data_IF_910918899792
#
_entry.id   IF_910918899792
#
_cell.length_a   1.000
_cell.length_b   1.000
_cell.length_c   1.000
_cell.angle_alpha   90.00
_cell.angle_beta   90.00
_cell.angle_gamma   90.00
#
_symmetry.space_group_name_H-M   'P 1'
#
loop_
_entity.id
_entity.type
_entity.pdbx_description
1 polymer ?
#
# COMPACT_ATOMS: atom_id res chain seq x y z
N UNK A 1 16.32 -24.17 -21.59
CA UNK A 1 15.02 -22.78 -21.59
C UNK A 1 14.35 -22.43 -20.40
N UNK A 2 13.59 -21.62 -20.01
CA UNK A 2 14.10 -20.74 -19.41
C UNK A 2 13.02 -20.71 -18.19
N UNK A 3 13.07 -20.95 -16.85
CA UNK A 3 11.98 -20.79 -15.98
C UNK A 3 10.84 -19.76 -15.61
N UNK A 4 9.60 -19.85 -16.43
CA UNK A 4 8.67 -18.84 -16.05
C UNK A 4 7.47 -20.04 -15.56
N UNK A 5 7.44 -19.84 -14.49
CA UNK A 5 6.20 -20.86 -13.53
C UNK A 5 6.15 -20.26 -11.98
N UNK A 6 6.52 -19.60 -11.57
CA UNK A 6 6.35 -19.22 -9.75
C UNK A 6 6.00 -17.79 -9.68
N UNK A 7 6.06 -16.14 -10.63
CA UNK A 7 5.66 -15.27 -10.25
C UNK A 7 4.77 -14.95 -10.14
N UNK A 8 3.82 -15.22 -10.99
CA UNK A 8 2.05 -15.20 -11.39
C UNK A 8 1.49 -15.29 -10.25
N UNK A 9 1.76 -16.28 -9.81
CA UNK A 9 0.67 -16.73 -8.53
C UNK A 9 0.85 -15.92 -7.00
N UNK A 10 2.18 -15.60 -6.83
CA UNK A 10 2.97 -14.41 -6.07
C UNK A 10 2.34 -13.09 -5.68
N UNK A 11 2.42 -12.52 -7.46
CA UNK A 11 1.80 -11.05 -7.37
C UNK A 11 0.18 -11.23 -6.95
N UNK A 12 -0.70 -12.05 -7.20
CA UNK A 12 -2.04 -11.87 -6.94
C UNK A 12 -2.40 -12.00 -5.24
N UNK A 13 -1.01 -12.54 -4.50
CA UNK A 13 -1.73 -12.49 -3.61
C UNK A 13 -1.47 -10.63 -2.48
N UNK A 14 -0.89 -10.08 -3.15
CA UNK A 14 -0.42 -8.36 -2.26
C UNK A 14 -1.73 -8.18 -3.02
N UNK A 15 -2.45 -8.18 -4.12
CA UNK A 15 -3.44 -7.58 -4.94
C UNK A 15 -4.88 -7.68 -4.15
N UNK A 16 -4.55 -9.27 -3.74
CA UNK A 16 -5.87 -10.18 -3.10
C UNK A 16 -6.05 -9.51 -1.67
N UNK A 17 -5.11 -9.01 -1.26
CA UNK A 17 -5.19 -8.38 0.34
C UNK A 17 -5.75 -6.82 0.42
N UNK A 18 -4.83 -6.42 -0.99
CA UNK A 18 -5.02 -5.09 -0.99
C UNK A 18 -6.53 -4.79 -1.55
N UNK A 19 -7.19 -5.00 -2.32
CA UNK A 19 -8.30 -5.35 -3.08
C UNK A 19 -9.54 -5.95 -1.46
N UNK A 20 -8.87 -6.44 -0.85
CA UNK A 20 -10.25 -6.98 0.73
C UNK A 20 -9.69 -5.79 1.08
N UNK A 21 -8.26 -5.13 1.67
CA UNK A 21 -8.46 -3.73 2.65
C UNK A 21 -9.48 -2.69 2.24
N UNK A 22 -9.72 -2.61 0.94
CA UNK A 22 -10.53 -1.18 0.06
C UNK A 22 -11.79 -1.93 0.06
N UNK A 23 -12.13 -2.91 -0.03
CA UNK A 23 -13.10 -3.29 -0.08
C UNK A 23 -13.91 -3.29 1.87
N UNK A 24 -13.38 -3.74 2.52
CA UNK A 24 -14.12 -3.38 3.92
C UNK A 24 -13.68 -2.50 4.59
N UNK A 25 -12.77 -1.42 3.95
CA UNK A 25 -13.04 0.53 4.27
C UNK A 25 -14.36 0.71 3.94
N UNK A 26 -14.69 0.66 2.41
CA UNK A 26 -15.86 1.06 2.07
C UNK A 26 -17.46 0.30 2.37
N UNK A 27 -17.56 -0.90 3.49
CA UNK A 27 -18.58 -1.75 3.48
C UNK A 27 -18.84 -1.51 4.74
N UNK A 28 -17.78 -1.23 5.95
CA UNK A 28 -18.13 -0.90 6.86
C UNK A 28 -16.72 -0.61 8.27
N UNK A 29 -17.09 0.90 8.67
CA UNK A 29 -16.43 1.91 9.32
C UNK A 29 -16.42 1.06 11.10
N UNK A 30 -16.99 -0.11 11.08
CA UNK A 30 -16.35 -0.98 12.38
C UNK A 30 -15.42 -2.28 12.15
N UNK A 31 -14.59 -1.98 11.04
CA UNK A 31 -14.14 -2.74 10.19
C UNK A 31 -12.89 -2.52 10.10
N UNK A 32 -12.45 -1.31 10.57
CA UNK A 32 -11.60 -0.53 10.60
C UNK A 32 -9.92 -1.30 10.86
N UNK A 33 -10.06 -1.88 11.78
CA UNK A 33 -8.80 -2.59 12.63
C UNK A 33 -8.58 -3.88 11.49
N UNK A 34 -9.62 -4.47 10.87
CA UNK A 34 -9.19 -5.72 10.36
C UNK A 34 -8.66 -4.98 8.80
N UNK A 35 -9.21 -4.27 7.93
CA UNK A 35 -8.25 -3.61 7.00
C UNK A 35 -7.16 -2.84 7.37
N UNK A 36 -6.96 -2.35 8.72
CA UNK A 36 -5.36 -1.93 8.93
C UNK A 36 -4.45 -3.28 9.18
N UNK A 37 -5.15 -4.25 9.79
CA UNK A 37 -4.07 -5.84 9.61
C UNK A 37 -4.06 -6.66 8.24
N UNK A 38 -4.86 -6.17 7.08
CA UNK A 38 -4.66 -6.82 5.77
C UNK A 38 -4.20 -5.92 4.95
N UNK A 39 -3.85 -4.78 5.55
CA UNK A 39 -2.99 -3.76 4.87
C UNK A 39 -1.93 -4.04 5.21
N UNK A 40 -1.23 -4.42 6.51
CA UNK A 40 -0.23 -4.38 6.85
C UNK A 40 0.41 -5.70 6.57
N UNK A 41 -0.05 -6.75 6.61
CA UNK A 41 -0.36 -8.14 6.20
C UNK A 41 0.48 -7.90 4.71
N UNK A 42 -0.32 -7.47 4.13
CA UNK A 42 0.35 -6.83 2.09
C UNK A 42 1.27 -5.89 2.01
N UNK A 43 1.84 -5.67 2.45
CA UNK A 43 3.04 -4.78 2.88
C UNK A 43 3.90 -5.85 3.15
N UNK A 44 3.96 -6.66 4.10
CA UNK A 44 4.87 -7.74 4.73
C UNK A 44 5.33 -8.55 3.52
N UNK A 45 3.97 -8.86 2.81
CA UNK A 45 4.00 -9.77 1.80
C UNK A 45 5.08 -9.06 0.35
N UNK A 46 4.58 -7.80 0.23
CA UNK A 46 5.44 -7.16 -0.65
C UNK A 46 6.57 -7.11 -0.93
N UNK A 47 6.92 -6.76 0.70
CA UNK A 47 8.46 -6.68 1.33
C UNK A 47 9.16 -7.60 0.63
N UNK A 48 8.62 -9.01 1.55
CA UNK A 48 9.33 -10.43 1.21
C UNK A 48 8.99 -10.86 -0.54
N UNK A 49 8.78 -10.95 -1.61
CA UNK A 49 8.94 -10.98 -3.06
C UNK A 49 9.81 -9.17 -3.63
N UNK A 50 10.07 -8.73 -2.61
CA UNK A 50 10.83 -7.66 -3.13
C UNK A 50 10.09 -6.52 -4.53
N UNK A 51 8.55 -6.53 -4.33
CA UNK A 51 7.96 -6.02 -5.33
C UNK A 51 7.64 -4.38 -4.84
N UNK A 52 8.05 -3.54 -4.92
CA UNK A 52 7.90 -2.42 -4.27
C UNK A 52 6.97 -1.96 -4.89
N UNK A 53 6.32 -1.84 -6.07
CA UNK A 53 5.32 -1.16 -6.62
C UNK A 53 3.84 -1.47 -5.85
N UNK A 54 3.55 -2.79 -5.03
CA UNK A 54 2.96 -3.06 -4.57
C UNK A 54 2.73 -2.72 -3.42
N UNK A 55 3.81 -2.71 -2.59
CA UNK A 55 3.89 -2.10 -0.99
C UNK A 55 3.87 -1.03 -1.04
N UNK A 56 4.42 -0.20 -2.03
CA UNK A 56 3.69 1.19 -2.28
C UNK A 56 2.30 1.58 -2.24
N UNK A 57 1.60 0.89 -3.17
CA UNK A 57 0.12 0.56 -3.23
C UNK A 57 -0.80 0.59 -1.64
N UNK A 58 0.48 -0.65 -0.97
CA UNK A 58 -0.50 -1.34 -0.04
C UNK A 58 -0.57 0.31 1.28
N UNK A 59 0.71 0.73 1.20
CA UNK A 59 1.11 1.66 1.85
C UNK A 59 0.53 2.75 1.96
N UNK A 60 0.28 2.90 0.64
CA UNK A 60 -0.84 4.74 0.40
C UNK A 60 -2.47 4.19 1.24
N UNK A 61 -2.83 3.34 0.78
CA UNK A 61 -3.97 2.44 1.18
C UNK A 61 -4.23 2.53 3.00
N UNK A 62 -3.12 2.40 3.35
CA UNK A 62 -2.76 2.31 4.91
C UNK A 62 -2.76 3.56 5.29
N UNK A 63 -1.69 4.81 5.26
CA UNK A 63 -1.48 5.62 5.20
C UNK A 63 -3.02 6.81 5.11
N UNK A 64 -3.67 6.42 3.76
CA UNK A 64 -5.15 7.09 3.88
C UNK A 64 -6.27 6.45 5.16
N UNK A 65 -5.91 5.49 4.97
CA UNK A 65 -6.94 5.46 6.71
C UNK A 65 -6.39 5.75 8.08
N UNK A 66 -5.04 6.01 8.45
CA UNK A 66 -4.44 6.25 9.24
C UNK A 66 -4.60 7.93 9.51
N UNK A 67 -4.79 8.84 8.35
CA UNK A 67 -5.28 10.10 7.70
C UNK A 67 -6.32 10.41 8.14
N UNK A 68 -7.54 9.44 7.88
CA UNK A 68 -9.07 9.60 8.45
C UNK A 68 -9.01 9.17 9.76
N UNK A 69 -8.19 8.40 10.52
CA UNK A 69 -8.00 8.13 12.19
C UNK A 69 -7.38 9.44 12.73
N UNK A 70 -7.14 10.44 12.20
CA UNK A 70 -6.21 11.63 12.75
C UNK A 70 -4.41 11.34 12.85
N UNK A 71 -4.48 10.10 12.51
CA UNK A 71 -2.69 9.94 12.78
C UNK A 71 -2.15 10.33 11.77
N UNK A 72 -1.88 11.17 11.55
CA UNK A 72 -0.95 11.96 10.69
C UNK A 72 0.37 11.71 10.30
N UNK A 73 0.60 11.80 11.24
CA UNK A 73 2.69 11.84 11.68
C UNK A 73 2.69 10.38 11.38
N UNK A 74 1.93 9.28 12.01
CA UNK A 74 2.56 7.93 11.62
C UNK A 74 1.95 7.62 10.17
N UNK A 75 1.14 7.94 9.83
CA UNK A 75 0.88 8.12 7.75
C UNK A 75 2.28 8.35 7.07
N UNK A 76 2.61 9.55 7.44
CA UNK A 76 4.10 10.06 6.79
C UNK A 76 5.02 9.32 6.98
N UNK A 77 5.19 9.19 8.11
CA UNK A 77 6.68 8.89 8.70
C UNK A 77 6.87 6.80 7.97
N UNK A 78 5.56 6.62 7.71
CA UNK A 78 5.51 5.05 7.01
C UNK A 78 5.35 5.71 5.50
N UNK A 79 4.94 6.69 4.75
CA UNK A 79 4.70 6.73 3.29
C UNK A 79 6.16 7.27 2.41
N UNK A 80 6.69 8.40 3.75
CA UNK A 80 7.94 8.97 3.21
C UNK A 80 8.94 8.55 2.70
N UNK A 81 9.66 7.20 3.86
CA UNK A 81 10.74 6.25 2.88
C UNK A 81 10.57 5.51 1.98
N UNK A 82 9.24 5.02 1.53
CA UNK A 82 9.00 4.17 0.76
C UNK A 82 9.25 5.01 -0.87
N UNK A 83 8.17 5.86 -0.17
CA UNK A 83 8.06 7.24 -1.95
C UNK A 83 9.42 7.28 -2.13
N UNK A 84 10.64 7.84 -1.20
CA UNK A 84 11.99 8.40 -1.36
C UNK A 84 12.47 7.34 -2.24
N UNK A 85 12.23 5.99 -1.97
CA UNK A 85 13.07 5.32 -3.01
C UNK A 85 12.87 5.57 -4.54
N UNK A 86 11.76 6.19 -4.50
CA UNK A 86 11.40 6.00 -5.86
C UNK A 86 12.22 7.55 -6.83
N UNK A 87 12.75 7.51 -7.62
CA UNK A 87 13.49 8.63 -8.41
C UNK A 87 12.86 8.88 -9.71
N UNK A 88 12.28 8.08 -10.20
CA UNK A 88 11.40 8.27 -11.40
C UNK A 88 10.09 7.80 -11.45
N UNK A 89 9.52 7.59 -12.46
CA UNK A 89 8.10 6.53 -12.68
C UNK A 89 6.78 7.69 -12.16
N UNK A 90 7.16 9.11 -12.06
CA UNK A 90 5.77 9.33 -11.57
C UNK A 90 4.41 9.84 -12.59
N UNK A 91 4.88 9.55 -13.58
CA UNK A 91 3.45 9.05 -14.59
C UNK A 91 2.65 7.86 -14.13
N UNK A 92 3.05 6.74 -13.07
CA UNK A 92 2.39 5.68 -12.54
C UNK A 92 1.35 6.25 -11.29
N UNK A 93 0.28 6.01 -11.79
CA UNK A 93 -0.98 6.59 -10.85
C UNK A 93 -0.43 6.57 -9.63
N UNK A 94 -0.02 5.42 -9.02
CA UNK A 94 -0.03 5.09 -7.45
C UNK A 94 1.40 6.29 -6.91
N UNK A 95 2.33 6.58 -7.91
CA UNK A 95 3.49 7.70 -7.09
C UNK A 95 2.80 9.06 -7.56
N UNK A 96 1.81 9.50 -8.15
CA UNK A 96 0.99 10.70 -8.21
C UNK A 96 0.08 10.06 -6.79
N UNK A 97 -0.61 9.41 -6.57
CA UNK A 97 -0.97 9.34 -5.39
C UNK A 97 -1.03 9.76 -4.17
N UNK A 98 0.76 8.65 -3.96
CA UNK A 98 1.21 8.63 -2.93
C UNK A 98 1.96 10.50 -2.47
N UNK A 99 2.18 11.13 -3.53
CA UNK A 99 2.85 12.17 -3.43
C UNK A 99 1.97 13.46 -2.65
N UNK A 100 0.66 13.17 -4.08
CA UNK A 100 -0.18 14.25 -3.28
C UNK A 100 -0.77 13.89 -1.77
N UNK A 101 -0.91 12.58 -1.14
CA UNK A 101 -0.86 12.14 0.31
C UNK A 101 0.35 12.24 1.05
N UNK A 102 1.26 12.84 0.77
CA UNK A 102 2.39 13.29 1.56
C UNK A 102 2.37 15.26 1.50
N UNK A 103 2.11 15.19 0.55
CA UNK A 103 1.95 16.67 0.43
C UNK A 103 0.48 16.92 1.25
N UNK A 104 -0.86 16.31 1.36
CA UNK A 104 -1.86 16.38 2.41
C UNK A 104 -1.29 16.26 3.88
N UNK A 105 -0.11 15.21 4.11
CA UNK A 105 0.08 15.04 5.76
C UNK A 105 0.91 16.05 6.27
N UNK A 106 1.92 16.81 5.33
CA UNK A 106 2.64 18.29 5.87
C UNK A 106 1.72 18.83 6.39
#
# INVERSE_FOLDING_TARGET
IATIKQTGQRWYLSELHRARGEILLKCSPYEMAEAETALMHAIEIARGQSAMLFELQAVVSLARLWEEQGKRVKAYDLLAPIFGWFTEGFDVPVLKEAKALLDELA
#
